data_IF_030259836596
#
_entry.id   IF_030259836596
#
_cell.length_a   1.000
_cell.length_b   1.000
_cell.length_c   1.000
_cell.angle_alpha   90.00
_cell.angle_beta   90.00
_cell.angle_gamma   90.00
#
_symmetry.space_group_name_H-M   'P 1'
#
loop_
_entity.id
_entity.type
_entity.pdbx_description
1 polymer ?
#
# COMPACT_ATOMS: atom_id res chain seq x y z
N UNK A 1 5.75 2.76 -17.80
CA UNK A 1 4.76 3.18 -18.92
C UNK A 1 2.91 3.26 -18.36
N UNK A 2 2.24 2.24 -17.70
CA UNK A 2 0.81 2.69 -17.27
C UNK A 2 0.71 4.17 -16.25
N UNK A 3 1.48 3.31 -15.09
CA UNK A 3 2.06 4.62 -13.74
C UNK A 3 2.31 5.56 -14.31
N UNK A 4 2.93 5.86 -15.32
CA UNK A 4 3.42 7.49 -15.71
C UNK A 4 2.19 7.72 -16.46
N UNK A 5 1.63 7.37 -17.07
CA UNK A 5 0.61 7.92 -18.09
C UNK A 5 -0.43 8.77 -17.39
N UNK A 6 -1.13 7.47 -16.00
CA UNK A 6 -1.28 7.88 -15.16
C UNK A 6 -1.13 9.15 -14.59
N UNK A 7 0.01 9.14 -14.03
CA UNK A 7 0.67 10.70 -13.31
C UNK A 7 0.54 11.63 -14.11
N UNK A 8 0.35 12.02 -15.34
CA UNK A 8 0.38 13.06 -15.99
C UNK A 8 -1.23 13.63 -16.23
N UNK A 9 -2.02 13.10 -15.16
CA UNK A 9 -3.32 13.21 -14.93
C UNK A 9 -3.41 14.43 -13.67
N UNK A 10 -4.21 15.97 -13.71
CA UNK A 10 -4.50 16.72 -12.68
C UNK A 10 -5.15 16.04 -11.51
N UNK A 11 -4.06 16.06 -10.25
CA UNK A 11 -4.18 15.54 -9.06
C UNK A 11 -3.97 14.41 -8.94
N UNK A 12 -3.28 13.44 -9.97
CA UNK A 12 -3.30 11.89 -10.11
C UNK A 12 -1.49 11.44 -9.39
N UNK A 13 -1.42 11.50 -8.28
CA UNK A 13 0.03 11.07 -7.51
C UNK A 13 0.05 9.67 -7.79
N UNK A 14 1.20 8.86 -7.58
CA UNK A 14 1.70 7.77 -7.38
C UNK A 14 0.61 6.55 -6.80
N UNK A 15 0.20 7.34 -5.75
CA UNK A 15 -1.03 6.16 -4.80
C UNK A 15 -2.15 5.87 -5.48
N UNK A 16 -2.33 7.02 -6.39
CA UNK A 16 -3.60 6.86 -7.06
C UNK A 16 -3.84 6.13 -8.28
N UNK A 17 -2.28 6.31 -8.82
CA UNK A 17 -2.00 6.19 -10.01
C UNK A 17 -2.06 3.87 -9.20
N UNK A 18 -1.72 4.13 -8.86
CA UNK A 18 -1.65 2.18 -8.57
C UNK A 18 -2.65 1.78 -7.68
N UNK A 19 -3.86 2.34 -7.54
CA UNK A 19 -5.10 2.38 -6.76
C UNK A 19 -5.65 1.84 -8.16
N UNK A 20 -6.07 2.98 -9.14
CA UNK A 20 -6.40 2.63 -10.35
C UNK A 20 -6.06 1.46 -11.10
N UNK A 21 -4.41 0.91 -11.41
CA UNK A 21 -3.73 0.29 -11.99
C UNK A 21 -4.27 -1.34 -11.16
N UNK A 22 -4.53 -1.37 -9.83
CA UNK A 22 -4.64 -2.58 -9.03
C UNK A 22 -6.36 -2.94 -9.62
N UNK A 23 -7.64 -1.35 -9.26
CA UNK A 23 -8.83 -1.98 -9.08
C UNK A 23 -9.37 -1.76 -10.82
N UNK A 24 -9.09 -0.77 -11.42
CA UNK A 24 -9.49 -0.70 -12.84
C UNK A 24 -8.80 -1.43 -13.90
N UNK A 25 -7.40 -1.90 -13.96
CA UNK A 25 -6.63 -2.17 -14.82
C UNK A 25 -6.21 -4.09 -14.48
N UNK A 26 -6.90 -4.77 -13.19
CA UNK A 26 -6.36 -5.86 -12.53
C UNK A 26 -4.85 -6.42 -12.34
N UNK A 27 -3.87 -4.98 -12.21
CA UNK A 27 -3.19 -5.32 -11.98
C UNK A 27 -2.27 -5.76 -10.72
N UNK A 28 -2.79 -7.20 -10.23
CA UNK A 28 -2.10 -8.11 -9.24
C UNK A 28 -1.56 -7.58 -8.59
N UNK A 29 0.44 -6.94 -9.18
CA UNK A 29 0.97 -7.24 -8.69
C UNK A 29 0.63 -5.43 -7.89
N UNK A 30 -0.05 -4.87 -8.39
CA UNK A 30 0.49 -3.25 -7.52
C UNK A 30 -0.12 -3.31 -6.41
N UNK A 31 0.87 -2.42 -5.15
CA UNK A 31 0.36 -2.49 -4.19
C UNK A 31 0.44 -0.64 -3.35
N UNK A 32 -1.06 -0.40 -3.89
CA UNK A 32 -0.96 0.73 -3.22
C UNK A 32 -0.84 0.92 -1.29
N UNK A 33 -0.20 1.93 -1.22
CA UNK A 33 0.29 2.31 0.47
C UNK A 33 -0.30 3.14 0.37
N UNK A 34 -1.36 2.98 1.47
CA UNK A 34 -2.07 4.45 1.87
C UNK A 34 -2.29 4.56 3.37
N UNK A 35 -2.60 5.10 4.44
CA UNK A 35 -1.85 6.00 5.77
C UNK A 35 -2.33 4.48 6.70
N UNK A 36 -3.22 3.75 6.42
CA UNK A 36 -3.30 2.57 7.06
C UNK A 36 -2.22 1.37 6.42
N UNK A 37 -2.16 1.51 5.84
CA UNK A 37 -1.47 0.21 5.17
C UNK A 37 0.18 0.34 5.60
N UNK A 38 0.37 1.96 5.64
CA UNK A 38 1.82 2.41 6.12
C UNK A 38 2.00 2.24 7.69
N UNK A 39 1.03 2.37 8.22
CA UNK A 39 1.42 2.14 9.83
C UNK A 39 1.46 0.46 10.05
N UNK A 40 0.49 -0.50 9.50
CA UNK A 40 0.53 -2.02 9.07
C UNK A 40 2.06 -2.28 8.89
N UNK A 41 2.62 -1.32 7.69
CA UNK A 41 4.00 -1.82 7.31
C UNK A 41 4.98 -1.44 8.36
N UNK A 42 4.83 -0.13 9.08
CA UNK A 42 5.84 0.35 10.19
C UNK A 42 5.61 -0.17 11.84
N UNK A 43 4.31 -1.18 11.93
CA UNK A 43 4.26 -1.64 12.85
C UNK A 43 4.77 -3.13 12.76
N UNK A 44 4.35 -3.78 11.87
CA UNK A 44 4.68 -4.72 11.62
C UNK A 44 5.48 -6.03 11.17
N UNK A 45 6.06 -5.00 10.33
CA UNK A 45 7.71 -5.45 9.73
C UNK A 45 8.99 -4.44 10.04
N UNK A 46 8.40 -3.38 10.52
CA UNK A 46 9.91 -2.83 11.32
C UNK A 46 9.65 -1.72 12.12
N UNK A 47 9.42 -2.60 12.97
CA UNK A 47 8.94 -1.85 14.95
C UNK A 47 10.24 -0.78 15.62
N UNK A 48 11.05 -1.48 14.76
CA UNK A 48 12.46 -1.01 15.35
C UNK A 48 12.78 0.58 14.55
N UNK A 49 12.77 0.53 13.25
CA UNK A 49 13.04 1.57 12.14
C UNK A 49 12.23 2.85 12.08
N UNK A 50 12.98 4.01 12.74
CA UNK A 50 12.45 4.98 13.16
C UNK A 50 11.79 5.84 11.80
N UNK A 51 13.53 5.70 10.78
CA UNK A 51 13.21 6.43 9.51
C UNK A 51 13.36 5.40 8.42
N UNK A 52 12.23 5.63 7.82
CA UNK A 52 11.39 5.01 6.47
C UNK A 52 10.55 6.08 5.79
N UNK A 53 11.13 6.32 4.62
CA UNK A 53 10.21 7.35 3.29
C UNK A 53 9.15 5.91 2.53
N UNK A 54 8.18 6.68 2.58
CA UNK A 54 7.53 6.02 1.28
C UNK A 54 7.89 5.29 0.66
N UNK A 55 8.84 5.88 0.04
CA UNK A 55 9.51 5.05 -1.34
C UNK A 55 10.20 3.92 -0.90
N UNK A 56 10.97 3.69 0.43
CA UNK A 56 11.43 2.47 0.59
C UNK A 56 10.46 1.68 1.48
N UNK A 57 9.26 2.11 1.61
CA UNK A 57 8.07 0.84 1.88
C UNK A 57 7.27 0.40 0.44
N UNK A 58 7.50 1.52 -0.45
CA UNK A 58 6.81 0.80 -2.02
C UNK A 58 7.75 -0.38 -2.44
N UNK A 59 9.18 -0.29 -2.20
CA UNK A 59 10.18 -1.11 -2.55
C UNK A 59 9.96 -2.29 -1.68
N UNK A 60 10.40 -1.81 -0.53
CA UNK A 60 9.85 -3.18 0.26
C UNK A 60 8.66 -4.01 0.15
N UNK A 61 7.64 -3.58 -0.26
CA UNK A 61 6.57 -4.06 -0.59
C UNK A 61 6.28 -4.74 -2.15
N UNK A 62 7.08 -3.82 -2.80
CA UNK A 62 7.24 -4.52 -4.34
C UNK A 62 7.96 -6.19 -4.21
N UNK A 63 9.44 -5.84 -3.38
CA UNK A 63 9.77 -6.88 -3.24
C UNK A 63 9.08 -8.30 -2.59
N UNK A 64 9.22 -7.86 -1.08
CA UNK A 64 8.53 -8.85 -0.57
C UNK A 64 6.62 -9.65 -0.85
N UNK A 65 5.90 -9.11 -1.65
CA UNK A 65 5.00 -9.47 -1.68
C UNK A 65 5.13 -10.20 -3.34
N UNK A 66 5.50 -9.23 -4.05
CA UNK A 66 6.21 -10.08 -5.33
C UNK A 66 4.71 -9.81 -6.51
N UNK A 67 4.72 -10.79 -7.23
CA UNK A 67 3.46 -11.15 -7.73
C UNK A 67 2.20 -10.79 -7.26
N UNK A 68 2.62 -11.11 -6.01
CA UNK A 68 0.76 -11.29 -4.28
C UNK A 68 0.49 -10.14 -4.23
N UNK A 69 0.95 -8.63 -4.31
CA UNK A 69 1.28 -7.90 -4.09
C UNK A 69 -0.15 -7.23 -3.78
N UNK A 70 -1.07 -7.40 -4.84
CA UNK A 70 -2.61 -6.74 -4.41
C UNK A 70 -3.54 -7.77 -3.52
N UNK A 71 -2.76 -8.83 -3.43
CA UNK A 71 -3.61 -9.84 -2.48
C UNK A 71 -3.80 -9.28 -1.06
N UNK A 72 -1.66 -9.43 -0.86
CA UNK A 72 -1.55 -8.64 0.29
C UNK A 72 -2.02 -7.39 0.47
N UNK A 73 -2.20 -6.31 -0.16
CA UNK A 73 -2.61 -5.30 -0.04
C UNK A 73 -4.01 -5.80 0.95
N UNK A 74 -5.07 -6.02 0.22
CA UNK A 74 -6.32 -6.61 0.67
C UNK A 74 -6.42 -7.27 1.94
N UNK A 75 -5.66 -8.07 2.42
CA UNK A 75 -5.32 -8.48 3.08
C UNK A 75 -5.28 -8.16 4.36
N UNK A 76 -4.21 -7.23 4.59
CA UNK A 76 -3.39 -6.28 5.19
C UNK A 76 -4.76 -5.30 5.57
N UNK A 77 -4.71 -4.26 4.42
CA UNK A 77 -6.21 -3.52 4.55
C UNK A 77 -7.29 -4.30 5.78
N UNK A 78 -7.90 -5.01 5.29
CA UNK A 78 -8.62 -5.78 6.22
C UNK A 78 -8.82 -5.99 7.36
N UNK A 79 -7.50 -6.64 7.60
CA UNK A 79 -6.92 -6.52 9.02
C UNK A 79 -6.48 -5.38 9.92
N UNK A 80 -6.06 -4.19 9.13
CA UNK A 80 -5.79 -2.70 9.50
C UNK A 80 -7.55 -2.28 10.26
N UNK A 81 -8.37 -2.41 9.25
CA UNK A 81 -9.71 -2.13 9.96
C UNK A 81 -10.51 -2.51 10.92
N UNK A 82 -10.67 -4.12 10.66
CA UNK A 82 -10.86 -4.44 11.93
C UNK A 82 -10.25 -4.63 13.12
N UNK A 83 -8.74 -4.77 13.47
CA UNK A 83 -8.19 -3.93 14.62
C UNK A 83 -7.92 -2.72 15.10
N UNK A 84 -8.21 -1.71 13.82
CA UNK A 84 -8.21 -0.12 13.89
C UNK A 84 -9.75 0.02 14.53
N UNK A 85 -10.82 -0.85 14.41
CA UNK A 85 -12.08 -0.69 15.21
C UNK A 85 -11.73 -0.97 16.63
N UNK A 86 -11.22 -2.05 17.36
CA UNK A 86 -10.57 -2.41 18.58
C UNK A 86 -10.32 -1.75 19.25
N UNK A 87 -8.78 -0.95 18.88
CA UNK A 87 -8.28 0.23 19.32
C UNK A 87 -9.11 1.35 19.83
N UNK A 88 -10.56 2.05 19.10
CA UNK A 88 -11.18 3.06 19.67
C UNK A 88 -12.34 2.35 20.77
N UNK A 89 -12.93 1.16 21.19
CA UNK A 89 -13.36 1.05 22.04
C UNK A 89 -12.58 0.31 23.81
N UNK A 90 -11.20 0.73 24.12
CA UNK A 90 -10.77 0.39 24.99
C UNK A 90 -10.23 2.47 25.15
#
# INVERSE_FOLDING_TARGET
ELREQLCQLPGVGAKVANCVMLFGYERIKAFPIDVWIERVLREKYFPRKRKLTSASLAEFAANYFGTHGGYAQQYLFHHARMTGKRRRKG
#
